data_IF_369660902152
#
_entry.id   IF_369660902152
#
_cell.length_a   1.000
_cell.length_b   1.000
_cell.length_c   1.000
_cell.angle_alpha   90.00
_cell.angle_beta   90.00
_cell.angle_gamma   90.00
#
_symmetry.space_group_name_H-M   'P 1'
#
loop_
_entity.id
_entity.type
_entity.pdbx_description
1 polymer ?
#
# COMPACT_ATOMS: atom_id res chain seq x y z
N UNK A 1 -17.59 11.99 -8.84
CA UNK A 1 -17.56 11.22 -7.87
C UNK A 1 -18.53 9.70 -8.17
N UNK A 2 -19.47 9.83 -9.06
CA UNK A 2 -20.52 8.78 -9.15
C UNK A 2 -19.53 7.44 -9.51
N UNK A 3 -18.48 7.79 -10.67
CA UNK A 3 -17.67 6.75 -11.54
C UNK A 3 -16.78 5.98 -10.26
N UNK A 4 -16.11 7.07 -8.97
CA UNK A 4 -15.33 6.10 -7.80
C UNK A 4 -15.95 5.62 -6.97
N UNK A 5 -17.54 6.06 -6.86
CA UNK A 5 -18.37 5.21 -6.27
C UNK A 5 -18.78 3.93 -6.71
N UNK A 6 -18.92 3.73 -7.78
CA UNK A 6 -18.94 2.46 -8.92
C UNK A 6 -17.58 1.75 -8.53
N UNK A 7 -17.10 1.55 -8.42
CA UNK A 7 -15.40 1.13 -8.83
C UNK A 7 -14.92 0.85 -7.51
N UNK A 8 -14.87 1.48 -6.12
CA UNK A 8 -14.10 1.56 -5.54
C UNK A 8 -14.84 1.12 -4.08
N UNK A 9 -14.59 0.37 -3.25
CA UNK A 9 -15.48 -0.53 -2.19
C UNK A 9 -15.90 0.40 -0.61
N UNK A 10 -14.80 1.25 -1.00
CA UNK A 10 -15.13 2.57 0.21
C UNK A 10 -15.96 3.80 -0.07
N UNK A 11 -16.90 4.16 1.06
CA UNK A 11 -17.99 5.76 0.26
C UNK A 11 -17.06 6.67 0.28
N UNK A 12 -16.40 7.26 -1.88
CA UNK A 12 -15.67 8.40 -1.30
C UNK A 12 -16.60 9.72 -1.12
N UNK A 13 -17.95 9.86 -0.68
CA UNK A 13 -17.93 10.81 -0.50
C UNK A 13 -18.12 11.31 0.94
N UNK A 14 -17.34 10.42 1.43
CA UNK A 14 -16.63 10.85 3.19
C UNK A 14 -15.01 11.32 2.86
N UNK A 15 -14.49 11.40 1.90
CA UNK A 15 -13.29 11.64 1.53
C UNK A 15 -13.43 13.90 1.58
N UNK A 16 -12.82 14.34 2.11
CA UNK A 16 -12.34 15.76 2.33
C UNK A 16 -11.69 15.97 1.01
N UNK A 17 -11.46 17.44 0.80
CA UNK A 17 -10.33 17.88 0.26
C UNK A 17 -9.31 18.29 1.00
N UNK A 18 -7.85 17.88 0.77
CA UNK A 18 -6.83 18.05 1.19
C UNK A 18 -7.12 16.69 1.84
N UNK A 19 -7.34 15.57 2.17
CA UNK A 19 -7.09 14.64 2.14
C UNK A 19 -7.21 13.04 1.15
N UNK A 20 -6.18 12.12 2.11
CA UNK A 20 -6.09 10.82 1.11
C UNK A 20 -6.84 10.21 1.39
N UNK A 21 -6.98 9.25 0.93
CA UNK A 21 -7.72 8.03 1.17
C UNK A 21 -7.30 6.42 0.50
N UNK A 22 -7.01 5.66 1.46
CA UNK A 22 -6.56 4.18 0.49
C UNK A 22 -7.65 3.57 0.14
N UNK A 23 -7.48 3.15 -1.05
CA UNK A 23 -9.14 2.27 -2.05
C UNK A 23 -8.40 1.40 -2.80
N UNK A 24 -9.26 0.47 -2.96
CA UNK A 24 -8.88 -0.65 -3.95
C UNK A 24 -10.09 -1.11 -4.55
N UNK A 25 -10.16 -1.55 -5.94
CA UNK A 25 -11.32 -2.13 -7.02
C UNK A 25 -11.27 -3.19 -6.22
N UNK A 26 -12.30 -4.12 -6.61
CA UNK A 26 -12.79 -5.36 -6.92
C UNK A 26 -13.32 -5.76 -8.52
N UNK A 27 -13.00 -6.59 -8.47
CA UNK A 27 -13.92 -7.39 -10.18
C UNK A 27 -15.64 -7.97 -9.46
N UNK A 28 -15.59 -8.67 -9.95
CA UNK A 28 -17.38 -8.61 -9.90
C UNK A 28 -17.69 -9.84 -9.45
N UNK A 29 -16.70 -10.86 -9.11
CA UNK A 29 -16.71 -11.93 -8.37
C UNK A 29 -16.13 -11.38 -6.68
N UNK A 30 -15.83 -10.33 -6.80
CA UNK A 30 -15.12 -10.00 -5.20
C UNK A 30 -13.48 -9.96 -5.40
N UNK A 31 -12.84 -10.61 -6.37
CA UNK A 31 -11.72 -10.69 -6.72
C UNK A 31 -10.54 -9.68 -6.72
N UNK A 32 -9.67 -8.94 -6.13
CA UNK A 32 -9.09 -7.80 -6.13
C UNK A 32 -8.46 -7.70 -7.25
N UNK A 33 -8.78 -6.26 -7.62
CA UNK A 33 -7.76 -6.08 -9.34
C UNK A 33 -6.43 -5.14 -8.64
N UNK A 34 -6.58 -4.22 -8.02
CA UNK A 34 -5.47 -3.46 -7.34
C UNK A 34 -6.15 -2.58 -6.68
N UNK A 35 -5.08 -1.59 -5.71
CA UNK A 35 -5.41 -0.83 -4.59
C UNK A 35 -4.40 -0.03 -4.86
N UNK A 36 -4.40 1.48 -4.18
CA UNK A 36 -3.80 2.94 -4.21
C UNK A 36 -4.18 3.77 -3.14
N UNK A 37 -3.75 5.26 -3.77
CA UNK A 37 -4.26 6.18 -2.55
C UNK A 37 -5.01 7.09 -3.42
N UNK A 38 -6.09 7.36 -2.80
CA UNK A 38 -7.61 8.23 -3.48
C UNK A 38 -6.95 9.72 -2.80
N UNK A 39 -6.57 10.81 -3.83
CA UNK A 39 -6.63 12.33 -3.22
C UNK A 39 -7.66 13.26 -3.63
N UNK A 40 -8.08 13.54 -2.88
CA UNK A 40 -9.72 14.29 -2.91
C UNK A 40 -8.85 15.84 -3.59
N UNK A 41 -8.61 16.27 -4.69
CA UNK A 41 -7.57 18.00 -4.69
C UNK A 41 -8.98 18.77 -4.92
N UNK A 42 -10.13 18.94 -5.43
CA UNK A 42 -11.07 19.40 -5.16
C UNK A 42 -12.95 19.07 -5.01
N UNK A 43 -13.74 19.33 -4.83
CA UNK A 43 -14.91 18.67 -4.46
C UNK A 43 -14.84 17.47 -5.90
N UNK A 44 -15.15 17.83 -7.19
CA UNK A 44 -15.32 16.95 -8.70
C UNK A 44 -13.49 16.35 -8.81
N UNK A 45 -12.41 16.81 -8.35
CA UNK A 45 -11.10 16.70 -8.91
C UNK A 45 -10.59 15.29 -7.98
N UNK A 46 -10.03 14.37 -8.17
CA UNK A 46 -9.26 13.38 -7.75
C UNK A 46 -8.16 12.85 -8.37
N UNK A 47 -7.18 12.53 -7.85
CA UNK A 47 -6.02 11.45 -8.49
C UNK A 47 -6.15 10.18 -7.69
N UNK A 48 -5.97 9.00 -8.32
CA UNK A 48 -5.78 7.90 -7.84
C UNK A 48 -4.36 7.74 -8.06
N UNK A 49 -3.44 7.44 -7.09
CA UNK A 49 -1.66 6.85 -7.29
C UNK A 49 -1.76 5.28 -7.18
N UNK A 50 -1.15 4.64 -8.38
CA UNK A 50 -1.14 3.65 -7.88
C UNK A 50 0.00 2.43 -8.38
N UNK A 51 0.62 1.66 -7.97
CA UNK A 51 2.02 1.22 -7.84
C UNK A 51 1.51 0.38 -9.05
N UNK A 52 0.64 -0.67 -9.00
CA UNK A 52 0.44 -1.42 -10.74
C UNK A 52 -0.99 -1.72 -11.04
N UNK A 53 -0.90 -2.62 -12.13
CA UNK A 53 -2.35 -2.49 -13.01
C UNK A 53 -2.62 -1.46 -13.76
N UNK A 54 -3.92 -1.98 -14.67
CA UNK A 54 -4.16 -1.06 -15.61
C UNK A 54 -5.62 -0.41 -14.97
N UNK A 55 -5.70 0.53 -14.02
CA UNK A 55 -6.81 0.87 -13.45
C UNK A 55 -7.69 1.92 -15.04
N UNK A 56 -6.66 2.57 -15.09
CA UNK A 56 -6.58 3.24 -16.55
C UNK A 56 -8.01 3.02 -17.73
N UNK A 57 -7.67 1.85 -18.01
CA UNK A 57 -8.49 0.86 -18.82
C UNK A 57 -9.86 0.49 -18.36
N UNK A 58 -10.02 0.21 -17.28
CA UNK A 58 -10.81 -0.12 -16.35
C UNK A 58 -11.95 0.88 -16.03
N UNK A 59 -11.25 2.48 -15.50
CA UNK A 59 -12.34 3.65 -15.00
C UNK A 59 -13.02 3.86 -17.15
N UNK A 60 -12.43 3.82 -17.73
CA UNK A 60 -12.72 3.99 -19.51
C UNK A 60 -14.20 3.11 -19.22
N UNK A 61 -13.87 1.65 -18.98
CA UNK A 61 -14.84 0.97 -19.96
C UNK A 61 -16.14 0.76 -18.47
N UNK A 62 -15.91 1.55 -17.32
CA UNK A 62 -17.14 1.87 -16.39
C UNK A 62 -17.72 2.94 -16.18
N UNK A 63 -17.60 3.87 -17.36
CA UNK A 63 -18.08 5.62 -17.35
C UNK A 63 -19.45 5.78 -17.75
N UNK A 64 -19.88 4.45 -18.87
CA UNK A 64 -21.19 4.88 -18.83
C UNK A 64 -21.77 5.77 -19.78
N UNK A 65 -23.08 6.41 -18.96
CA UNK A 65 -23.17 7.52 -19.71
C UNK A 65 -22.51 8.75 -18.61
N UNK A 66 -21.94 8.48 -17.63
CA UNK A 66 -21.57 9.37 -16.46
C UNK A 66 -20.40 10.64 -17.40
N UNK A 67 -20.78 11.84 -17.44
CA UNK A 67 -19.84 13.07 -17.75
C UNK A 67 -18.52 13.17 -16.81
N UNK A 68 -18.21 12.46 -17.08
CA UNK A 68 -16.25 12.33 -16.62
C UNK A 68 -15.23 12.51 -17.86
N UNK A 69 -14.30 13.22 -17.13
CA UNK A 69 -13.10 13.58 -17.80
C UNK A 69 -11.93 12.77 -17.07
N UNK A 70 -11.43 11.46 -17.69
CA UNK A 70 -10.17 10.72 -17.29
C UNK A 70 -9.38 10.81 -18.14
N UNK A 71 -7.89 11.17 -17.42
CA UNK A 71 -6.46 11.66 -17.93
C UNK A 71 -4.99 11.05 -17.26
N UNK A 72 -4.07 10.53 -17.27
CA UNK A 72 -2.91 10.34 -16.53
C UNK A 72 -2.40 11.88 -16.52
N UNK A 73 -2.07 12.35 -15.53
CA UNK A 73 -1.76 13.88 -15.72
C UNK A 73 -0.05 13.84 -15.38
N UNK A 74 0.56 12.54 -15.79
CA UNK A 74 2.05 12.32 -15.76
C UNK A 74 2.66 13.34 -14.89
N UNK A 75 2.49 12.47 -13.26
CA UNK A 75 2.80 12.71 -11.90
C UNK A 75 3.83 11.69 -11.80
N UNK A 76 5.25 11.82 -11.52
CA UNK A 76 6.06 11.32 -10.44
C UNK A 76 5.98 11.29 -9.17
N UNK A 77 6.36 10.24 -8.49
CA UNK A 77 6.29 10.48 -6.96
C UNK A 77 7.27 9.82 -6.63
N UNK A 78 8.08 10.72 -5.14
CA UNK A 78 9.51 10.36 -4.84
C UNK A 78 8.52 10.31 -3.20
N UNK A 79 9.71 9.75 -2.42
CA UNK A 79 9.10 9.38 -0.51
C UNK A 79 10.62 9.35 -0.08
N UNK A 80 10.36 10.50 1.00
CA UNK A 80 10.70 11.02 2.56
C UNK A 80 10.23 9.64 3.65
N UNK A 81 10.88 8.88 3.59
CA UNK A 81 10.22 8.23 5.06
C UNK A 81 11.61 8.03 6.25
N UNK A 82 11.40 8.13 7.48
CA UNK A 82 11.80 7.79 8.91
C UNK A 82 11.63 8.76 10.07
N UNK A 83 12.11 8.77 10.90
CA UNK A 83 11.79 9.88 11.86
C UNK A 83 12.46 11.38 12.00
N UNK A 84 13.68 11.44 10.99
CA UNK A 84 14.09 12.93 10.80
C UNK A 84 12.99 13.51 9.26
N UNK A 85 11.96 12.67 8.97
CA UNK A 85 11.86 13.26 7.54
C UNK A 85 10.85 14.20 7.59
N UNK A 86 10.39 14.77 8.74
CA UNK A 86 9.61 16.27 8.64
C UNK A 86 10.66 17.56 9.00
N UNK A 87 11.77 16.70 9.64
CA UNK A 87 13.00 18.30 9.88
C UNK A 87 13.64 18.31 8.89
N UNK A 88 13.65 17.34 7.86
CA UNK A 88 13.92 18.00 6.09
C UNK A 88 13.06 18.50 5.69
N UNK A 89 11.66 17.56 5.98
CA UNK A 89 10.37 18.41 4.77
C UNK A 89 10.77 20.29 5.42
N UNK A 90 11.07 20.64 6.53
CA UNK A 90 11.15 22.29 6.93
C UNK A 90 11.95 22.62 6.59
N UNK A 91 13.08 22.52 6.46
CA UNK A 91 14.71 22.12 5.35
C UNK A 91 14.54 22.74 3.92
N UNK A 92 13.84 21.64 3.31
CA UNK A 92 13.49 22.26 2.27
C UNK A 92 12.04 22.85 1.66
N UNK A 93 11.45 23.45 2.67
CA UNK A 93 9.99 24.22 2.24
C UNK A 93 10.29 25.07 3.39
N UNK A 94 10.30 26.63 3.11
CA UNK A 94 9.96 27.91 4.26
C UNK A 94 8.55 27.73 4.25
N UNK A 95 7.45 26.96 4.42
CA UNK A 95 5.87 27.22 4.33
C UNK A 95 5.60 26.44 6.38
N UNK A 96 4.75 26.95 7.13
CA UNK A 96 4.65 26.58 7.93
C UNK A 96 3.93 25.03 7.83
N UNK A 97 3.86 24.39 8.43
CA UNK A 97 3.19 22.90 8.47
C UNK A 97 2.77 22.54 9.86
N UNK A 98 0.98 22.29 9.99
CA UNK A 98 0.39 21.91 10.96
C UNK A 98 1.35 20.97 12.18
N UNK A 99 1.04 21.38 13.52
CA UNK A 99 1.24 20.59 14.69
C UNK A 99 1.14 18.86 14.26
N UNK A 100 0.43 18.84 14.00
CA UNK A 100 -0.85 17.98 13.91
C UNK A 100 -0.96 16.87 12.46
N UNK A 101 -0.51 17.29 11.66
CA UNK A 101 -0.30 16.25 10.50
C UNK A 101 -0.99 15.20 10.41
N UNK A 102 -1.97 15.33 10.59
CA UNK A 102 -2.61 13.31 9.85
C UNK A 102 -2.13 12.72 9.23
N UNK A 103 -2.11 11.43 9.66
CA UNK A 103 -2.07 10.08 8.47
C UNK A 103 -3.03 10.57 7.72
N UNK A 104 -2.09 10.83 5.98
CA UNK A 104 -3.17 10.94 4.79
C UNK A 104 -3.79 12.35 4.82
N UNK A 105 -3.23 13.57 5.44
CA UNK A 105 -3.22 14.92 5.06
C UNK A 105 -2.18 14.80 3.49
N UNK A 106 -3.39 15.88 3.25
CA UNK A 106 -2.34 16.49 1.68
C UNK A 106 -1.87 17.71 1.85
N UNK A 107 -0.97 18.37 1.44
CA UNK A 107 -0.98 20.09 0.82
C UNK A 107 -0.14 20.30 -0.11
N UNK A 108 -0.56 21.09 -1.03
CA UNK A 108 0.70 21.74 -1.62
C UNK A 108 0.95 22.67 -1.15
N UNK A 109 2.87 22.09 -1.31
CA UNK A 109 3.85 23.37 -1.51
C UNK A 109 4.91 23.91 -1.92
N UNK A 110 5.61 24.48 -1.69
CA UNK A 110 6.84 25.50 -2.90
C UNK A 110 8.28 24.34 -2.49
N UNK A 111 8.93 23.90 -3.06
CA UNK A 111 10.28 23.39 -2.54
C UNK A 111 11.23 24.24 -3.75
N UNK A 112 12.19 25.06 -3.77
CA UNK A 112 13.41 25.66 -4.97
C UNK A 112 12.02 26.63 -6.11
N UNK A 113 10.86 27.15 -5.49
CA UNK A 113 10.03 27.78 -6.24
C UNK A 113 9.25 26.39 -7.07
N UNK A 114 9.29 25.72 -6.73
CA UNK A 114 8.23 24.40 -7.29
C UNK A 114 7.09 24.58 -6.77
N UNK A 115 6.18 24.42 -7.32
CA UNK A 115 4.62 23.70 -6.65
C UNK A 115 4.40 22.48 -6.83
N UNK A 116 4.75 22.03 -5.68
CA UNK A 116 4.46 20.55 -5.42
C UNK A 116 3.39 19.95 -4.54
N UNK A 117 2.58 18.99 -4.42
CA UNK A 117 1.45 18.06 -3.90
C UNK A 117 2.41 17.29 -2.45
N UNK A 118 2.40 17.09 -1.82
CA UNK A 118 3.00 16.14 -0.13
C UNK A 118 1.75 15.40 0.44
N UNK A 119 1.68 14.69 1.12
CA UNK A 119 0.95 13.81 1.64
C UNK A 119 2.00 12.92 3.10
N UNK A 120 1.23 13.47 3.77
CA UNK A 120 1.77 12.19 4.99
C UNK A 120 1.08 10.82 4.99
N UNK A 121 2.17 10.13 3.76
CA UNK A 121 1.92 8.88 3.58
C UNK A 121 3.17 7.70 2.58
N UNK A 122 3.04 6.65 2.95
CA UNK A 122 4.56 6.44 2.62
C UNK A 122 3.98 4.41 2.74
N UNK A 123 4.79 3.80 1.69
CA UNK A 123 4.71 2.19 1.70
C UNK A 123 5.70 1.68 2.88
N UNK A 124 6.10 1.99 3.68
CA UNK A 124 7.24 1.83 5.11
C UNK A 124 6.87 1.27 6.66
N UNK A 125 5.46 1.53 6.64
CA UNK A 125 4.84 2.39 7.78
C UNK A 125 6.22 2.98 8.85
N UNK A 126 6.71 4.31 8.28
CA UNK A 126 7.24 5.17 8.95
C UNK A 126 6.69 6.33 8.58
N UNK A 127 7.29 7.64 10.04
CA UNK A 127 6.55 8.57 9.65
C UNK A 127 7.52 9.22 8.09
N UNK A 128 6.54 9.73 7.37
CA UNK A 128 7.07 9.95 5.74
C UNK A 128 6.26 10.60 4.74
N UNK A 129 6.61 10.87 4.25
CA UNK A 129 6.19 11.98 3.01
C UNK A 129 5.97 11.33 1.36
N UNK A 130 5.25 11.76 0.55
CA UNK A 130 5.07 11.58 -0.30
C UNK A 130 5.01 12.73 -1.33
N UNK A 131 6.05 12.97 -2.20
CA UNK A 131 6.04 13.98 -2.88
C UNK A 131 5.76 13.85 -4.21
N UNK A 132 4.21 14.74 -4.93
CA UNK A 132 3.92 14.32 -6.37
C UNK A 132 4.56 15.31 -7.10
N UNK A 133 5.17 15.61 -8.03
CA UNK A 133 5.56 16.51 -8.91
C UNK A 133 4.96 16.48 -9.97
N UNK A 134 4.38 17.40 -10.34
CA UNK A 134 3.82 17.53 -11.72
C UNK A 134 4.53 17.38 -13.17
N UNK A 135 3.83 17.13 -14.06
CA UNK A 135 4.84 17.10 -15.47
C UNK A 135 5.67 18.67 -15.56
N UNK A 136 5.11 19.46 -15.21
CA UNK A 136 5.98 20.90 -15.23
C UNK A 136 6.83 21.30 -14.41
N UNK A 137 6.79 20.56 -13.07
CA UNK A 137 8.03 20.54 -12.63
C UNK A 137 9.43 20.32 -13.09
N UNK A 138 10.97 20.83 -12.01
CA UNK A 138 12.33 20.54 -12.69
C UNK A 138 12.36 19.76 -11.45
N UNK A 139 11.82 18.28 -11.78
CA UNK A 139 11.67 17.04 -10.75
C UNK A 139 13.40 17.12 -10.43
N UNK A 140 14.42 17.44 -11.41
CA UNK A 140 15.61 16.84 -11.25
C UNK A 140 16.52 17.81 -10.32
N UNK A 141 16.21 19.14 -10.14
CA UNK A 141 16.43 20.23 -9.39
C UNK A 141 15.90 19.95 -8.37
N UNK A 142 14.90 19.63 -7.87
CA UNK A 142 14.36 19.38 -6.62
C UNK A 142 15.01 18.18 -6.16
N UNK A 143 14.94 17.19 -6.79
CA UNK A 143 15.47 16.04 -6.37
C UNK A 143 16.77 15.86 -5.77
N UNK A 144 17.91 16.78 -6.33
CA UNK A 144 19.40 16.61 -6.22
C UNK A 144 19.33 17.66 -4.64
N UNK A 145 18.41 18.82 -4.69
CA UNK A 145 18.24 19.69 -3.29
C UNK A 145 17.42 18.70 -2.56
N UNK A 146 16.61 17.98 -2.50
CA UNK A 146 16.30 16.81 -1.55
C UNK A 146 17.58 15.72 -0.82
N UNK A 147 18.73 15.24 -1.80
CA UNK A 147 19.35 14.40 -1.60
C UNK A 147 20.21 15.15 -0.88
N UNK A 148 20.73 16.66 -1.68
CA UNK A 148 21.84 17.17 -0.80
C UNK A 148 21.65 17.88 0.82
N UNK A 149 20.32 17.81 0.96
CA UNK A 149 19.86 18.65 2.25
C UNK A 149 19.58 17.51 2.49
N UNK A 150 19.20 16.29 2.94
CA UNK A 150 19.08 15.05 3.55
C UNK A 150 20.42 14.17 3.71
N UNK A 151 21.26 14.28 3.20
CA UNK A 151 22.54 14.02 3.31
C UNK A 151 23.09 14.56 4.57
N UNK A 152 22.84 15.52 4.36
CA UNK A 152 23.66 16.39 5.62
C UNK A 152 22.59 16.26 6.96
N UNK A 153 21.62 15.48 7.19
CA UNK A 153 21.20 14.57 8.40
C UNK A 153 20.86 13.77 7.81
N UNK A 154 22.24 12.91 7.56
CA UNK A 154 21.86 11.57 7.42
C UNK A 154 21.16 10.75 6.60
N UNK A 155 20.50 11.45 5.76
CA UNK A 155 19.45 10.36 4.65
C UNK A 155 20.33 9.53 3.73
N UNK A 156 20.33 8.79 3.70
CA UNK A 156 20.90 7.71 2.69
C UNK A 156 19.53 7.56 1.46
N UNK A 157 20.13 7.58 0.31
CA UNK A 157 18.88 6.94 -0.57
C UNK A 157 19.08 5.33 -0.66
N UNK A 158 17.49 5.09 -0.73
CA UNK A 158 17.49 3.36 -1.02
C UNK A 158 16.74 3.04 -2.13
N UNK A 159 17.01 2.00 -2.00
CA UNK A 159 16.62 1.31 -3.69
C UNK A 159 15.14 0.51 -2.91
N UNK A 160 14.56 -0.66 -4.17
CA UNK A 160 13.76 -1.34 -4.27
C UNK A 160 13.71 -2.54 -2.94
N UNK A 161 15.02 -3.15 -2.52
CA UNK A 161 15.41 -4.10 -1.69
C UNK A 161 14.71 -3.58 0.31
N UNK A 162 15.41 -2.47 0.04
CA UNK A 162 15.42 -1.43 1.47
C UNK A 162 13.79 -1.28 1.83
N UNK A 163 13.27 -0.79 0.69
CA UNK A 163 12.00 -0.87 0.40
C UNK A 163 10.66 -1.85 0.64
N UNK A 164 11.32 -2.57 0.04
CA UNK A 164 10.45 -4.07 -0.01
C UNK A 164 10.54 -4.52 1.50
N UNK A 165 11.97 -4.59 2.16
CA UNK A 165 11.81 -5.09 3.53
C UNK A 165 10.96 -4.22 4.58
N UNK A 166 11.08 -3.01 4.51
CA UNK A 166 10.45 -2.13 5.43
C UNK A 166 8.59 -2.54 5.34
N UNK A 167 8.38 -2.53 3.72
CA UNK A 167 6.69 -2.81 4.13
C UNK A 167 6.42 -4.71 4.67
N UNK A 168 7.51 -5.20 3.87
CA UNK A 168 6.77 -7.09 4.76
C UNK A 168 6.66 -6.71 5.99
N UNK A 169 8.18 -5.85 6.64
CA UNK A 169 8.18 -6.20 8.34
C UNK A 169 6.83 -5.09 8.79
N UNK A 170 6.07 -4.35 8.16
CA UNK A 170 5.11 -3.52 8.25
C UNK A 170 3.74 -4.57 8.16
N UNK A 171 3.73 -5.25 7.28
CA UNK A 171 2.81 -6.08 6.96
C UNK A 171 1.70 -5.36 5.49
N UNK A 172 2.65 -4.37 4.93
CA UNK A 172 2.03 -3.74 3.75
C UNK A 172 1.95 -4.29 2.86
N UNK A 173 0.31 -4.79 2.15
CA UNK A 173 0.90 -6.02 0.99
C UNK A 173 0.72 -5.20 -0.13
N UNK A 174 1.29 -6.00 -1.41
CA UNK A 174 1.30 -5.61 -2.82
C UNK A 174 0.53 -6.03 -3.71
N UNK A 175 -0.26 -5.66 -4.85
CA UNK A 175 -1.21 -6.17 -5.70
C UNK A 175 0.13 -6.83 -6.89
N UNK A 176 -0.59 -8.33 -7.23
CA UNK A 176 0.07 -8.82 -7.86
C UNK A 176 0.94 -10.28 -6.80
N UNK A 177 1.66 -9.53 -5.74
CA UNK A 177 2.50 -10.57 -5.04
C UNK A 177 1.68 -10.84 -3.76
N UNK A 178 0.88 -10.12 -2.91
CA UNK A 178 0.14 -10.88 -1.66
C UNK A 178 -1.48 -10.79 -2.02
N UNK A 179 -1.57 -10.19 -2.98
CA UNK A 179 -2.94 -10.18 -3.28
C UNK A 179 -3.40 -9.81 -5.00
N UNK A 180 -4.39 -10.96 -5.80
CA UNK A 180 -4.50 -10.64 -6.73
C UNK A 180 -6.45 -11.29 -7.23
N UNK A 181 -6.98 -11.31 -8.18
CA UNK A 181 -8.24 -11.72 -9.11
C UNK A 181 -8.73 -12.83 -7.66
N UNK A 182 -8.17 -14.16 -7.61
CA UNK A 182 -8.34 -14.77 -7.18
C UNK A 182 -8.23 -15.36 -5.05
N UNK A 183 -8.37 -13.25 -4.80
CA UNK A 183 -8.29 -13.03 -3.51
C UNK A 183 -9.06 -11.78 -3.38
N UNK A 184 -10.10 -12.18 -2.35
CA UNK A 184 -11.14 -10.75 -1.61
C UNK A 184 -10.45 -10.11 -0.41
N UNK A 185 -10.68 -9.09 -0.31
CA UNK A 185 -10.34 -8.24 0.54
C UNK A 185 -10.31 -8.67 2.00
N UNK A 186 -11.35 -9.24 1.98
CA UNK A 186 -11.69 -10.22 3.88
C UNK A 186 -10.12 -10.95 3.61
N UNK A 187 -9.72 -12.11 3.34
CA UNK A 187 -8.82 -12.94 2.77
C UNK A 187 -7.50 -12.09 3.30
N UNK A 188 -7.30 -11.08 2.98
CA UNK A 188 -5.57 -10.36 3.12
C UNK A 188 -6.50 -9.40 4.45
N UNK A 189 -7.37 -9.33 4.80
CA UNK A 189 -7.17 -8.50 5.99
C UNK A 189 -7.59 -7.03 5.58
N UNK A 190 -8.30 -6.74 4.58
CA UNK A 190 -8.75 -5.35 3.81
C UNK A 190 -10.25 -5.38 4.69
N UNK A 191 -11.18 -6.34 4.82
CA UNK A 191 -12.32 -6.38 5.36
C UNK A 191 -13.12 -4.77 5.91
N UNK A 192 -12.17 -4.78 6.39
CA UNK A 192 -12.48 -2.60 7.38
C UNK A 192 -12.68 -2.09 5.96
N UNK A 193 -12.55 -1.96 5.11
CA UNK A 193 -12.16 -1.04 3.99
C UNK A 193 -13.58 -1.27 2.79
N UNK A 194 -14.21 -2.73 3.12
CA UNK A 194 -15.10 -2.85 2.63
C UNK A 194 -16.51 -1.98 3.37
N UNK A 195 -17.12 -1.00 2.25
CA UNK A 195 -18.38 -0.70 3.16
C UNK A 195 -19.84 -1.38 2.56
N UNK A 196 -20.46 -2.08 3.16
CA UNK A 196 -21.33 -2.99 2.04
C UNK A 196 -22.82 -2.07 2.55
N UNK A 197 -22.49 -0.73 3.39
CA UNK A 197 -23.57 -0.34 3.24
C UNK A 197 -23.70 0.79 2.09
N UNK A 198 -22.94 0.74 1.15
CA UNK A 198 -23.47 1.85 -0.06
C UNK A 198 -24.08 0.79 -1.04
N UNK A 199 -24.93 1.80 -1.38
CA UNK A 199 -26.06 1.24 -2.57
C UNK A 199 -25.30 0.47 -3.72
N UNK A 200 -24.10 0.73 -3.95
CA UNK A 200 -23.48 -0.71 -5.11
C UNK A 200 -22.46 -0.47 -5.65
N UNK A 201 -21.78 -1.20 -5.53
CA UNK A 201 -19.92 -0.93 -5.90
C UNK A 201 -19.64 -2.49 -7.01
N UNK A 202 -18.40 -2.49 -8.06
CA UNK A 202 -18.00 -3.72 -8.41
C UNK A 202 -18.01 -4.43 -7.72
N UNK A 203 -18.46 -5.82 -7.52
CA UNK A 203 -18.09 -6.72 -6.33
C UNK A 203 -18.99 -7.41 -5.18
N UNK A 204 -19.58 -6.02 -4.97
CA UNK A 204 -20.65 -5.76 -3.82
C UNK A 204 -21.23 -7.38 -3.75
N UNK A 205 -21.84 -7.60 -4.39
CA UNK A 205 -22.63 -9.06 -4.34
C UNK A 205 -22.19 -9.97 -3.66
N UNK A 206 -20.76 -10.23 -4.60
CA UNK A 206 -19.64 -11.67 -4.21
C UNK A 206 -19.61 -11.35 -2.90
N UNK A 207 -19.14 -10.11 -2.45
CA UNK A 207 -18.78 -9.70 -1.25
C UNK A 207 -19.79 -9.86 0.27
N UNK A 208 -20.93 -9.83 -0.06
CA UNK A 208 -21.97 -9.60 0.96
C UNK A 208 -21.92 -11.19 1.46
N UNK A 209 -21.18 -12.14 0.60
CA UNK A 209 -21.77 -13.68 0.72
C UNK A 209 -20.05 -14.51 0.82
N UNK A 210 -19.14 -13.51 0.70
CA UNK A 210 -17.77 -14.04 1.08
C UNK A 210 -17.45 -14.10 2.29
N UNK A 211 -16.70 -15.57 2.56
CA UNK A 211 -16.27 -15.66 4.10
C UNK A 211 -15.73 -14.19 4.48
N UNK A 212 -15.85 -13.73 5.75
CA UNK A 212 -15.10 -12.74 6.30
C UNK A 212 -13.98 -12.85 6.59
N UNK A 213 -13.62 -14.14 7.12
CA UNK A 213 -12.34 -14.03 8.01
C UNK A 213 -11.00 -14.27 7.14
N UNK A 214 -9.90 -13.72 7.89
CA UNK A 214 -8.54 -13.56 7.25
C UNK A 214 -7.62 -14.80 7.08
N UNK A 215 -7.05 -14.78 6.02
CA UNK A 215 -6.34 -15.89 5.75
C UNK A 215 -5.03 -15.77 5.57
N UNK A 216 -4.63 -14.11 5.43
CA UNK A 216 -3.43 -13.68 5.35
C UNK A 216 -2.64 -13.34 6.84
N UNK A 217 -1.35 -13.51 6.73
CA UNK A 217 -0.70 -13.35 8.09
C UNK A 217 0.62 -13.44 8.15
N UNK A 218 1.49 -12.60 8.82
CA UNK A 218 2.81 -12.53 8.72
C UNK A 218 3.16 -13.67 9.58
N UNK A 219 4.85 -14.18 9.07
CA UNK A 219 5.57 -15.28 9.75
C UNK A 219 7.64 -14.73 9.61
N UNK A 220 7.35 -15.53 10.52
CA UNK A 220 9.35 -15.13 11.08
C UNK A 220 9.61 -16.71 10.96
N UNK A 221 10.93 -16.38 10.14
CA UNK A 221 11.82 -17.21 9.59
C UNK A 221 12.96 -17.56 10.59
N UNK A 222 13.79 -18.30 11.98
CA UNK A 222 14.49 -18.19 12.43
C UNK A 222 15.81 -18.06 11.89
N UNK A 223 16.32 -19.31 10.76
CA UNK A 223 17.47 -19.77 10.16
C UNK A 223 17.12 -18.97 8.50
N UNK A 224 17.13 -18.05 8.28
CA UNK A 224 17.21 -17.87 6.74
C UNK A 224 16.04 -17.39 6.30
N UNK A 225 15.59 -16.87 5.07
CA UNK A 225 14.40 -16.61 4.66
C UNK A 225 13.55 -17.04 3.26
N UNK A 226 12.21 -17.47 3.89
CA UNK A 226 11.34 -18.25 3.06
C UNK A 226 11.72 -17.74 1.72
N UNK A 227 11.56 -18.59 0.69
CA UNK A 227 11.41 -18.35 -0.77
C UNK A 227 9.75 -17.87 -1.35
N UNK A 228 9.49 -16.51 -1.85
CA UNK A 228 7.97 -16.58 -2.42
C UNK A 228 7.96 -18.22 -2.95
N UNK A 229 6.63 -17.84 -3.10
CA UNK A 229 5.99 -18.57 -3.97
C UNK A 229 6.16 -20.51 -2.88
N UNK A 230 7.34 -20.58 -2.18
CA UNK A 230 7.30 -21.50 -1.31
C UNK A 230 5.74 -22.24 -0.30
N UNK A 231 5.36 -23.62 -0.25
CA UNK A 231 4.81 -23.74 0.80
C UNK A 231 4.90 -23.90 1.89
N UNK A 232 3.68 -23.37 2.69
CA UNK A 232 3.98 -23.80 3.94
C UNK A 232 3.20 -25.09 4.96
N UNK A 233 4.03 -25.66 5.70
CA UNK A 233 3.46 -27.15 5.56
C UNK A 233 3.21 -27.01 7.42
N UNK A 234 2.50 -27.53 7.88
CA UNK A 234 1.92 -28.49 9.33
C UNK A 234 1.50 -29.46 9.52
N UNK A 235 1.90 -30.69 10.06
CA UNK A 235 2.02 -31.87 10.05
C UNK A 235 2.15 -32.01 8.98
N UNK A 236 3.00 -32.28 7.88
CA UNK A 236 3.62 -32.58 6.84
C UNK A 236 2.54 -32.31 5.67
N UNK A 237 1.55 -31.72 6.01
CA UNK A 237 -0.02 -31.62 4.87
C UNK A 237 0.53 -29.83 4.96
N UNK A 238 0.08 -29.01 3.60
CA UNK A 238 0.36 -28.10 2.84
C UNK A 238 -1.01 -27.18 3.19
N UNK A 239 -0.46 -26.21 4.03
CA UNK A 239 -1.52 -25.40 4.82
C UNK A 239 -1.63 -23.94 4.40
N UNK A 240 -0.84 -23.30 3.55
CA UNK A 240 -0.47 -22.07 2.77
C UNK A 240 1.04 -21.88 1.88
N UNK A 241 1.06 -20.52 1.48
CA UNK A 241 1.93 -20.45 0.53
C UNK A 241 2.76 -19.02 0.68
N UNK A 242 3.85 -18.66 1.04
CA UNK A 242 4.51 -17.38 1.08
C UNK A 242 4.31 -16.61 0.02
N UNK A 243 3.69 -15.32 0.15
CA UNK A 243 3.69 -14.35 -1.22
C UNK A 243 4.32 -13.45 -1.28
N UNK A 244 5.37 -13.38 -0.03
CA UNK A 244 6.44 -12.05 0.18
C UNK A 244 7.36 -12.45 1.31
N UNK A 245 8.27 -12.10 0.76
CA UNK A 245 9.44 -12.56 2.19
C UNK A 245 10.62 -11.95 2.04
N UNK A 246 11.41 -11.17 2.93
CA UNK A 246 12.95 -11.19 3.10
C UNK A 246 13.87 -11.35 4.17
N UNK A 247 15.02 -10.63 4.20
CA UNK A 247 15.70 -10.58 5.60
C UNK A 247 15.54 -9.60 6.38
N UNK A 248 14.82 -9.21 7.21
CA UNK A 248 14.51 -8.44 8.41
C UNK A 248 16.11 -7.92 9.21
N UNK A 249 16.93 -7.00 9.04
CA UNK A 249 18.28 -6.45 9.70
C UNK A 249 17.26 -6.83 10.95
N UNK A 250 16.13 -5.53 11.34
CA UNK A 250 15.69 -5.21 12.62
C UNK A 250 15.76 -6.16 13.56
N UNK A 251 14.65 -7.34 12.85
CA UNK A 251 14.23 -8.38 13.74
C UNK A 251 15.62 -9.74 14.00
N UNK A 252 16.64 -9.19 13.00
CA UNK A 252 17.70 -10.49 12.72
C UNK A 252 17.31 -11.74 12.31
N UNK A 253 16.22 -12.06 11.74
CA UNK A 253 15.28 -12.64 11.14
C UNK A 253 15.26 -12.59 9.46
N UNK A 254 14.24 -13.99 8.96
CA UNK A 254 13.40 -13.95 8.01
C UNK A 254 12.29 -12.99 8.10
N UNK A 255 11.41 -12.46 7.45
CA UNK A 255 10.16 -12.18 7.76
C UNK A 255 9.62 -12.24 5.95
N UNK A 256 7.88 -12.11 6.29
CA UNK A 256 7.05 -12.72 5.02
C UNK A 256 5.99 -12.35 5.71
N UNK A 257 5.01 -12.60 3.99
CA UNK A 257 3.47 -12.87 4.48
C UNK A 257 3.15 -14.20 3.73
N UNK A 258 2.03 -14.88 4.66
CA UNK A 258 1.40 -15.55 3.46
C UNK A 258 -0.05 -15.68 3.98
N UNK A 259 -0.09 -16.57 2.88
CA UNK A 259 -1.69 -16.86 2.58
C UNK A 259 -2.05 -18.07 2.58
N UNK A 260 -2.67 -18.60 3.84
CA UNK A 260 -2.93 -19.52 4.71
C UNK A 260 -4.44 -20.52 3.39
N UNK A 261 -4.53 -21.51 3.21
CA UNK A 261 -5.31 -22.32 2.35
C UNK A 261 -6.89 -22.01 3.15
N UNK A 262 -6.88 -21.85 4.40
CA UNK A 262 -8.13 -22.45 5.42
C UNK A 262 -8.02 -21.03 6.26
N UNK A 263 -9.10 -20.69 6.63
CA UNK A 263 -9.06 -19.23 8.14
C UNK A 263 -9.56 -20.47 9.17
N UNK A 264 -8.96 -21.73 9.36
CA UNK A 264 -8.93 -22.47 10.38
C UNK A 264 -6.99 -22.47 11.37
N UNK A 265 -6.43 -21.82 10.27
CA UNK A 265 -5.18 -21.45 10.34
C UNK A 265 -5.26 -20.35 11.38
N UNK A 266 -4.61 -20.10 12.32
CA UNK A 266 -4.46 -18.76 13.20
C UNK A 266 -2.59 -18.33 13.20
N UNK A 267 -2.60 -17.78 14.00
CA UNK A 267 -1.53 -16.91 14.43
C UNK A 267 -0.91 -18.07 15.55
N UNK A 268 0.36 -18.16 16.03
CA UNK A 268 0.64 -19.18 17.10
C UNK A 268 0.89 -20.45 16.63
N UNK A 269 0.91 -21.07 15.82
CA UNK A 269 1.29 -22.01 14.36
C UNK A 269 2.87 -22.59 14.62
N UNK A 270 3.53 -23.27 14.82
CA UNK A 270 5.00 -23.82 14.48
C UNK A 270 4.97 -23.99 13.10
N UNK A 271 5.24 -23.88 12.07
CA UNK A 271 4.86 -24.02 10.33
C UNK A 271 6.56 -24.66 10.19
N UNK A 272 6.49 -25.71 8.90
CA UNK A 272 7.69 -25.82 8.03
C UNK A 272 7.79 -25.06 6.52
N UNK A 273 8.68 -24.10 6.33
CA UNK A 273 8.71 -23.84 5.37
C UNK A 273 10.05 -24.01 4.56
N UNK A 274 10.21 -23.83 3.41
CA UNK A 274 11.40 -24.34 2.65
C UNK A 274 12.39 -22.48 2.66
N UNK A 275 13.27 -22.98 3.25
CA UNK A 275 14.28 -21.66 2.80
C UNK A 275 15.75 -21.68 1.52
N UNK A 276 16.35 -20.85 1.77
CA UNK A 276 17.49 -21.02 0.72
C UNK A 276 18.38 -21.73 1.00
N UNK A 277 18.48 -22.17 2.54
CA UNK A 277 20.11 -22.79 2.84
C UNK A 277 19.83 -23.92 3.76
N UNK A 278 18.13 -23.90 4.38
CA UNK A 278 17.66 -25.33 5.35
C UNK A 278 16.57 -25.80 5.29
N UNK A 279 16.21 -26.35 5.94
CA UNK A 279 14.34 -26.16 6.76
C UNK A 279 14.26 -25.41 7.90
N UNK A 280 13.60 -24.40 7.97
CA UNK A 280 13.46 -23.60 9.10
C UNK A 280 11.77 -23.57 9.87
N UNK A 281 12.14 -23.97 11.14
CA UNK A 281 10.62 -23.29 11.90
C UNK A 281 10.38 -22.18 11.67
N UNK A 282 8.99 -22.07 12.01
CA UNK A 282 8.23 -20.85 11.87
C UNK A 282 7.44 -20.29 12.85
N UNK A 283 7.01 -19.24 13.26
CA UNK A 283 6.06 -18.56 14.25
C UNK A 283 5.52 -17.18 13.20
N UNK A 284 4.23 -17.84 13.70
CA UNK A 284 2.85 -16.93 12.43
C UNK A 284 2.96 -15.75 14.25
N UNK A 285 3.21 -14.37 13.38
CA UNK A 285 2.56 -13.57 14.46
C UNK A 285 1.67 -12.68 13.92
N UNK A 286 1.01 -12.12 14.24
CA UNK A 286 -0.15 -10.89 13.86
C UNK A 286 0.27 -9.46 12.81
N UNK A 287 0.09 -9.80 11.46
CA UNK A 287 1.43 -8.40 10.69
C UNK A 287 0.48 -7.28 10.86
N UNK A 288 -0.44 -6.90 11.16
CA UNK A 288 -1.67 -5.86 10.88
C UNK A 288 -1.79 -5.48 12.82
N UNK A 289 -1.82 -5.00 13.50
CA UNK A 289 -2.00 -4.28 14.43
C UNK A 289 -1.98 -2.47 14.00
#
# INVERSE_FOLDING_TARGET
>A
EKLLQKIFTRDISKVKVGRCSYQFACYNDGGMLTDGVLLKLEENKFWFVQADGDLFSWYKAHTDNLNVKISDPDVWVSQIQGPKSMDLLKVLSKETFPENWKYFDWKEITILNEKVIISRSGFSNELGWEIYFRKNNNTEKVGDYILEEGKKMGMILTGTPGFRCKRIESGLLSAGQDFNHETNPYDVGLGKYVDLKKNYFIGKSALMTADKEKRCWGIRVENGTGLKGTYVKFNNEIIGKITSSTWSPFQKCGVGIVLMNSTKHKPGLIVDVNCNDNNCLLYTSDAAD
#
